data_IF_668304069610
#
_entry.id   IF_668304069610
#
_cell.length_a   1.000
_cell.length_b   1.000
_cell.length_c   1.000
_cell.angle_alpha   90.00
_cell.angle_beta   90.00
_cell.angle_gamma   90.00
#
_symmetry.space_group_name_H-M   'P 1'
#
loop_
_entity.id
_entity.type
_entity.pdbx_description
1 polymer ?
#
# COMPACT_ATOMS: atom_id res chain seq x y z
N UNK A 1 12.79 -3.99 -20.31
CA UNK A 1 12.43 -4.14 -20.84
C UNK A 1 10.77 -4.89 -20.74
N UNK A 2 9.84 -4.32 -21.11
CA UNK A 2 8.54 -5.02 -20.80
C UNK A 2 8.51 -6.35 -21.93
N UNK A 3 7.76 -7.52 -21.71
CA UNK A 3 7.52 -9.07 -22.02
C UNK A 3 6.09 -8.51 -22.54
N UNK A 4 5.89 -9.01 -23.69
CA UNK A 4 4.21 -8.45 -24.08
C UNK A 4 3.63 -10.30 -23.68
N UNK A 5 3.20 -10.30 -22.44
CA UNK A 5 2.52 -11.38 -21.70
C UNK A 5 1.56 -11.47 -22.44
N UNK A 6 0.89 -12.45 -22.73
CA UNK A 6 -0.80 -12.97 -22.86
C UNK A 6 -1.39 -13.38 -21.42
N UNK A 7 -2.51 -12.44 -21.07
CA UNK A 7 -3.61 -13.69 -20.58
C UNK A 7 -4.81 -14.19 -21.70
N UNK A 8 -5.25 -14.91 -21.06
CA UNK A 8 -6.36 -15.89 -22.30
C UNK A 8 -7.62 -16.33 -21.27
N UNK A 9 -8.36 -16.38 -21.81
CA UNK A 9 -9.74 -17.24 -21.21
C UNK A 9 -10.14 -17.90 -19.77
N UNK A 10 -10.65 -17.15 -18.87
CA UNK A 10 -11.14 -17.95 -17.56
C UNK A 10 -11.66 -19.27 -17.89
N UNK A 11 -10.33 -20.58 -17.12
CA UNK A 11 -10.46 -21.51 -17.02
C UNK A 11 -11.75 -22.19 -16.72
N UNK A 12 -12.76 -22.84 -16.93
CA UNK A 12 -13.64 -23.46 -16.26
C UNK A 12 -13.52 -24.95 -15.73
N UNK A 13 -13.45 -24.56 -14.34
CA UNK A 13 -12.94 -25.80 -13.56
C UNK A 13 -14.18 -25.62 -12.81
N UNK A 14 -14.62 -26.67 -11.97
CA UNK A 14 -15.58 -26.77 -10.86
C UNK A 14 -16.10 -25.47 -10.05
N UNK A 15 -17.00 -24.90 -10.23
CA UNK A 15 -16.69 -22.99 -9.89
C UNK A 15 -17.27 -23.23 -8.31
N UNK A 16 -16.26 -23.18 -7.64
CA UNK A 16 -16.29 -22.92 -6.31
C UNK A 16 -16.38 -21.06 -5.87
N UNK A 17 -17.22 -21.03 -4.93
CA UNK A 17 -17.86 -19.49 -4.98
C UNK A 17 -15.91 -18.83 -4.27
N UNK A 18 -16.18 -17.33 -5.66
CA UNK A 18 -14.84 -16.92 -4.55
C UNK A 18 -13.47 -17.13 -5.81
N UNK A 19 -13.93 -18.01 -6.11
CA UNK A 19 -12.23 -18.97 -7.35
C UNK A 19 -12.22 -18.68 -8.19
N UNK A 20 -11.39 -18.31 -9.24
CA UNK A 20 -10.84 -17.88 -10.59
C UNK A 20 -9.76 -18.19 -10.52
N UNK A 21 -9.49 -18.81 -12.47
CA UNK A 21 -8.33 -19.59 -12.89
C UNK A 21 -7.94 -18.57 -14.16
N UNK A 22 -7.09 -18.17 -14.22
CA UNK A 22 -5.96 -17.85 -15.99
C UNK A 22 -5.34 -18.30 -16.51
N UNK A 23 -5.57 -18.37 -18.07
CA UNK A 23 -4.23 -18.94 -18.18
C UNK A 23 -3.21 -17.69 -19.24
N UNK A 24 -2.06 -17.32 -18.09
CA UNK A 24 -1.04 -16.49 -18.81
C UNK A 24 0.09 -17.10 -19.61
N UNK A 25 0.33 -15.96 -20.25
CA UNK A 25 1.80 -16.18 -20.58
C UNK A 25 2.68 -15.32 -20.30
N UNK A 26 3.96 -15.58 -19.86
CA UNK A 26 5.31 -14.88 -20.17
C UNK A 26 6.34 -15.38 -19.62
N UNK A 27 7.75 -14.82 -19.51
CA UNK A 27 9.01 -15.31 -19.42
C UNK A 27 9.02 -16.74 -20.58
N UNK A 28 8.66 -16.47 -21.66
CA UNK A 28 8.05 -17.99 -22.75
C UNK A 28 7.19 -18.75 -22.26
N UNK A 29 6.67 -18.61 -20.90
CA UNK A 29 6.35 -20.21 -20.73
C UNK A 29 4.47 -20.32 -20.42
N UNK A 30 3.86 -20.81 -20.34
CA UNK A 30 2.12 -20.74 -19.79
C UNK A 30 2.50 -21.23 -18.49
N UNK A 31 0.93 -20.56 -17.98
CA UNK A 31 1.07 -20.54 -16.35
C UNK A 31 -0.30 -20.74 -16.08
N UNK A 32 -0.62 -20.95 -15.24
CA UNK A 32 -2.06 -21.48 -15.00
C UNK A 32 -2.20 -20.47 -13.34
N UNK A 33 -2.54 -19.35 -13.24
CA UNK A 33 -2.93 -18.44 -12.30
C UNK A 33 -4.54 -18.97 -11.73
N UNK A 34 -4.01 -19.37 -10.34
CA UNK A 34 -5.08 -19.16 -9.23
C UNK A 34 -5.32 -18.49 -8.46
N UNK A 35 -6.66 -17.59 -8.43
CA UNK A 35 -6.95 -16.68 -7.88
C UNK A 35 -8.03 -16.71 -6.47
N UNK A 36 -7.86 -16.03 -5.64
CA UNK A 36 -8.98 -16.60 -4.67
C UNK A 36 -9.48 -15.15 -3.93
N UNK A 37 -10.60 -14.77 -3.98
CA UNK A 37 -11.99 -13.86 -3.08
C UNK A 37 -10.99 -13.25 -2.29
N UNK A 38 -10.04 -12.00 -2.15
CA UNK A 38 -9.99 -11.13 -0.74
C UNK A 38 -10.81 -11.03 0.08
N UNK A 39 -10.83 -11.61 1.64
CA UNK A 39 -12.48 -11.27 2.33
C UNK A 39 -11.57 -9.98 3.36
N UNK A 40 -12.59 -9.07 3.49
CA UNK A 40 -13.16 -7.71 4.89
C UNK A 40 -11.35 -6.59 3.95
N UNK A 41 -11.16 -6.67 3.17
CA UNK A 41 -9.96 -5.49 2.89
C UNK A 41 -10.60 -3.93 2.91
N UNK A 42 -12.15 -3.90 3.19
CA UNK A 42 -12.77 -2.48 3.59
C UNK A 42 -13.92 -2.35 4.71
N UNK A 43 -14.05 -1.64 4.58
CA UNK A 43 -15.58 -1.81 5.54
C UNK A 43 -16.51 -1.67 5.07
N UNK A 44 -17.68 -2.26 5.64
CA UNK A 44 -19.21 -2.01 4.91
C UNK A 44 -19.28 -1.14 4.05
N UNK A 45 -18.73 0.07 4.82
CA UNK A 45 -19.41 1.71 4.44
C UNK A 45 -18.26 1.78 4.43
N UNK A 46 -17.52 2.42 3.61
CA UNK A 46 -16.13 2.52 3.04
C UNK A 46 -16.34 4.50 3.05
N UNK A 47 -15.69 5.08 4.09
CA UNK A 47 -16.35 6.76 3.97
C UNK A 47 -14.64 7.02 2.98
N UNK A 48 -15.17 8.26 2.01
CA UNK A 48 -14.62 8.79 1.21
C UNK A 48 -15.22 10.15 1.59
N UNK A 49 -13.74 10.65 2.26
CA UNK A 49 -14.03 12.34 2.35
C UNK A 49 -13.72 13.46 0.96
N UNK A 50 -14.22 14.15 0.76
CA UNK A 50 -13.50 15.15 0.02
C UNK A 50 -14.43 16.55 0.55
N UNK A 51 -14.06 17.65 -0.40
CA UNK A 51 -14.63 18.97 -0.10
C UNK A 51 -15.35 19.41 -0.94
N UNK A 52 -16.68 19.95 -0.15
CA UNK A 52 -17.59 20.53 -0.99
C UNK A 52 -17.21 22.10 -1.66
N UNK A 53 -18.37 22.52 -2.56
CA UNK A 53 -18.31 23.36 -2.59
C UNK A 53 -18.43 25.36 -2.50
N UNK A 54 -18.12 24.91 -0.64
CA UNK A 54 -17.83 25.71 0.03
C UNK A 54 -16.23 25.31 1.25
N UNK A 55 -15.74 24.51 0.69
CA UNK A 55 -14.31 23.86 0.98
C UNK A 55 -14.61 23.21 2.13
N UNK A 56 -15.93 22.51 3.08
CA UNK A 56 -16.17 21.87 3.79
C UNK A 56 -15.68 20.19 3.30
N UNK A 57 -15.22 20.16 3.89
CA UNK A 57 -14.93 18.17 4.26
C UNK A 57 -16.42 17.42 4.24
N UNK A 58 -16.87 16.62 3.31
CA UNK A 58 -18.10 16.06 3.40
C UNK A 58 -17.50 14.52 3.05
N UNK A 59 -18.24 13.40 3.98
CA UNK A 59 -18.37 12.16 4.09
C UNK A 59 -19.08 11.37 3.01
N UNK A 60 -18.73 10.95 2.11
CA UNK A 60 -19.37 9.80 1.44
C UNK A 60 -19.53 8.55 0.85
N UNK A 61 -20.39 7.81 0.84
CA UNK A 61 -20.20 6.68 0.49
C UNK A 61 -20.03 5.55 -0.62
N UNK A 62 -19.20 5.65 -1.48
CA UNK A 62 -19.34 4.92 -2.76
C UNK A 62 -19.79 3.85 -3.15
N UNK A 63 -20.39 3.09 -3.51
CA UNK A 63 -20.57 1.30 -3.96
C UNK A 63 -18.66 1.64 -4.29
N UNK A 64 -18.25 0.46 -3.63
CA UNK A 64 -16.77 0.20 -4.17
C UNK A 64 -17.15 -1.76 -3.73
N UNK A 65 -16.71 -2.69 -5.36
CA UNK A 65 -16.82 -3.63 -5.29
C UNK A 65 -16.28 -4.71 -4.07
N UNK A 66 -16.42 -5.54 -3.75
CA UNK A 66 -15.96 -6.17 -3.05
C UNK A 66 -15.16 -8.12 -3.36
N UNK A 67 -15.96 -8.70 -4.20
CA UNK A 67 -15.68 -9.89 -4.49
C UNK A 67 -15.28 -10.01 -6.15
N UNK A 68 -14.16 -8.85 -6.15
CA UNK A 68 -12.64 -8.97 -7.08
C UNK A 68 -11.71 -8.44 -6.91
N UNK A 69 -11.32 -8.26 -5.77
CA UNK A 69 -9.99 -8.46 -4.94
C UNK A 69 -9.68 -9.73 -4.59
N UNK A 70 -8.15 -10.30 -5.24
CA UNK A 70 -8.50 -11.55 -5.51
C UNK A 70 -6.53 -11.74 -4.73
N UNK A 71 -6.12 -12.37 -3.81
CA UNK A 71 -4.67 -13.69 -3.57
C UNK A 71 -4.74 -13.89 -5.00
N UNK A 72 -3.49 -14.64 -5.37
CA UNK A 72 -3.13 -15.33 -6.66
C UNK A 72 -1.54 -16.10 -6.41
N UNK A 73 -1.53 -17.20 -7.29
CA UNK A 73 -0.57 -17.82 -7.05
C UNK A 73 -0.14 -18.65 -8.33
N UNK A 74 0.72 -18.94 -8.80
CA UNK A 74 0.80 -19.70 -9.91
C UNK A 74 0.60 -21.34 -9.56
N UNK A 75 -0.09 -22.16 -10.37
CA UNK A 75 0.06 -23.55 -10.37
C UNK A 75 1.53 -24.14 -10.68
N UNK A 76 2.08 -24.58 -10.24
CA UNK A 76 3.35 -25.94 -9.90
C UNK A 76 4.28 -24.88 -9.52
N UNK A 77 4.13 -23.33 -9.54
CA UNK A 77 5.32 -22.96 -8.59
C UNK A 77 5.20 -22.45 -7.22
N UNK A 78 6.38 -23.25 -6.37
CA UNK A 78 5.81 -22.81 -4.97
C UNK A 78 6.39 -21.16 -4.85
N UNK A 79 5.58 -21.25 -3.25
CA UNK A 79 5.78 -19.70 -3.00
C UNK A 79 5.60 -18.64 -4.02
N UNK A 80 5.28 -18.41 -5.10
CA UNK A 80 4.55 -17.76 -6.28
C UNK A 80 3.29 -17.14 -5.56
N UNK A 81 3.19 -15.96 -5.35
CA UNK A 81 2.58 -15.28 -4.94
C UNK A 81 1.79 -13.67 -5.49
N UNK A 82 0.81 -13.16 -5.25
CA UNK A 82 0.25 -12.12 -5.63
C UNK A 82 -0.95 -11.83 -5.51
N UNK A 83 -1.39 -10.23 -5.86
CA UNK A 83 -2.80 -9.94 -5.73
C UNK A 83 -3.13 -8.98 -7.71
N UNK A 84 -4.09 -9.67 -7.40
CA UNK A 84 -4.93 -9.35 -8.69
C UNK A 84 -6.61 -9.18 -8.39
N UNK A 85 -6.88 -7.44 -9.02
CA UNK A 85 -8.17 -7.13 -9.06
C UNK A 85 -8.64 -7.57 -10.29
N UNK A 86 -10.39 -7.72 -10.46
CA UNK A 86 -10.79 -7.87 -11.92
C UNK A 86 -12.05 -6.66 -11.70
N UNK A 87 -12.35 -5.63 -10.80
CA UNK A 87 -13.19 -4.86 -10.41
C UNK A 87 -13.44 -3.78 -11.56
N UNK A 88 -12.56 -3.42 -12.55
CA UNK A 88 -13.00 -2.56 -13.75
C UNK A 88 -13.10 -2.52 -15.20
N UNK A 89 -12.64 -3.68 -15.22
CA UNK A 89 -12.02 -4.84 -16.81
C UNK A 89 -11.22 -4.73 -16.58
N UNK A 90 -10.80 -6.19 -16.48
CA UNK A 90 -9.44 -6.18 -17.25
C UNK A 90 -8.60 -7.36 -15.80
N UNK A 91 -7.46 -7.90 -15.90
CA UNK A 91 -6.90 -7.81 -14.46
C UNK A 91 -5.51 -7.09 -13.84
N UNK A 92 -5.31 -6.42 -12.69
CA UNK A 92 -4.25 -5.97 -12.60
C UNK A 92 -3.89 -5.72 -11.33
N UNK A 93 -2.27 -5.41 -11.06
CA UNK A 93 -1.94 -5.77 -10.08
C UNK A 93 -0.49 -6.59 -10.01
N UNK A 94 0.29 -7.13 -9.45
CA UNK A 94 1.19 -8.08 -9.42
C UNK A 94 1.81 -9.59 -8.71
N UNK A 95 2.50 -9.79 -9.01
CA UNK A 95 2.71 -11.64 -8.94
C UNK A 95 4.11 -11.46 -9.03
N UNK A 96 4.56 -11.81 -7.49
CA UNK A 96 6.04 -12.11 -6.97
C UNK A 96 5.88 -13.96 -7.90
N UNK A 97 7.24 -14.24 -8.72
CA UNK A 97 8.00 -15.81 -9.14
C UNK A 97 9.12 -15.47 -8.66
N UNK A 98 9.28 -16.15 -7.57
CA UNK A 98 10.77 -16.42 -7.37
C UNK A 98 11.51 -14.44 -6.45
N UNK A 99 12.88 -14.39 -7.34
CA UNK A 99 13.21 -13.21 -6.63
C UNK A 99 12.34 -12.13 -7.69
N UNK A 100 11.58 -12.67 -8.80
CA UNK A 100 11.12 -11.57 -9.35
C UNK A 100 9.81 -11.07 -9.57
N UNK A 101 9.27 -9.76 -9.94
CA UNK A 101 7.86 -9.08 -9.50
C UNK A 101 8.10 -8.53 -10.93
N UNK A 102 6.24 -8.84 -11.33
CA UNK A 102 5.89 -8.64 -12.41
C UNK A 102 4.26 -7.65 -12.17
N UNK A 103 4.11 -7.21 -12.92
CA UNK A 103 3.37 -5.65 -13.02
C UNK A 103 2.05 -6.19 -14.23
N UNK A 104 0.93 -6.53 -13.80
CA UNK A 104 0.19 -6.94 -14.51
C UNK A 104 -1.15 -5.72 -14.77
N UNK A 105 -1.18 -5.10 -15.77
CA UNK A 105 -2.12 -4.36 -16.72
C UNK A 105 -3.03 -4.00 -17.56
N UNK A 106 -4.00 -3.98 -17.75
CA UNK A 106 -5.16 -4.03 -18.83
C UNK A 106 -3.73 -3.58 -20.01
N UNK A 107 -4.23 -3.76 -21.04
CA UNK A 107 -3.86 -2.73 -22.48
C UNK A 107 -4.91 -2.07 -22.83
N UNK A 108 -4.74 -0.50 -22.41
CA UNK A 108 -6.19 0.22 -22.73
C UNK A 108 -6.45 0.30 -23.73
N UNK A 109 -5.96 0.19 -25.20
CA UNK A 109 -6.60 0.26 -26.21
C UNK A 109 -6.98 -1.12 -26.82
N UNK A 110 -7.10 -2.24 -25.93
CA UNK A 110 -6.87 -4.20 -26.25
C UNK A 110 -8.92 -3.73 -26.50
N UNK A 111 -9.59 -4.51 -27.27
CA UNK A 111 -10.65 -4.90 -27.01
C UNK A 111 -11.06 -6.62 -27.11
N UNK A 112 -9.79 -7.16 -27.14
CA UNK A 112 -9.81 -8.63 -26.99
C UNK A 112 -9.11 -9.28 -25.36
N UNK A 113 -9.44 -8.35 -24.56
CA UNK A 113 -8.46 -8.17 -22.91
C UNK A 113 -7.44 -8.44 -23.13
N UNK A 114 -6.41 -8.19 -23.46
CA UNK A 114 -4.79 -8.48 -23.64
C UNK A 114 -4.52 -7.66 -22.57
N UNK A 115 -3.66 -7.82 -21.63
CA UNK A 115 -2.36 -7.77 -20.52
C UNK A 115 -1.51 -7.24 -20.75
N UNK A 116 -0.93 -6.17 -20.20
CA UNK A 116 0.72 -6.22 -20.55
C UNK A 116 1.49 -6.73 -19.18
N UNK A 117 2.31 -7.58 -19.31
CA UNK A 117 2.91 -8.22 -18.38
C UNK A 117 4.42 -7.68 -18.22
N UNK A 118 4.95 -6.72 -17.53
CA UNK A 118 5.72 -6.10 -17.45
C UNK A 118 6.58 -6.31 -16.00
N UNK A 119 7.99 -6.68 -16.51
CA UNK A 119 8.64 -7.18 -15.23
C UNK A 119 9.42 -5.89 -14.67
N UNK A 120 9.16 -5.65 -13.16
CA UNK A 120 9.38 -4.65 -12.85
C UNK A 120 11.09 -4.80 -12.70
N UNK A 121 12.06 -3.92 -13.23
CA UNK A 121 13.55 -3.97 -13.20
C UNK A 121 13.61 -2.97 -11.53
N UNK A 122 14.07 -3.68 -11.29
CA UNK A 122 15.17 -2.75 -9.81
C UNK A 122 15.47 -2.02 -10.30
N UNK A 123 15.20 -0.95 -11.58
CA UNK A 123 16.31 -0.03 -10.91
C UNK A 123 17.31 0.37 -10.52
N UNK A 124 18.55 0.04 -10.60
CA UNK A 124 19.60 0.79 -9.68
C UNK A 124 19.56 2.32 -10.11
N UNK A 125 18.26 3.24 -9.62
CA UNK A 125 18.75 4.07 -9.21
C UNK A 125 19.72 4.41 -8.25
N UNK A 126 20.84 4.83 -8.69
CA UNK A 126 22.66 5.00 -8.30
C UNK A 126 22.08 5.67 -6.74
N UNK A 127 22.21 3.99 -5.87
CA UNK A 127 22.34 4.44 -4.27
C UNK A 127 22.87 5.69 -3.88
N UNK A 128 23.57 6.70 -4.67
CA UNK A 128 23.88 8.12 -4.20
C UNK A 128 22.21 8.95 -4.43
N UNK A 129 21.72 8.78 -5.11
CA UNK A 129 20.56 10.01 -4.51
C UNK A 129 19.34 9.58 -4.03
N UNK A 130 19.06 8.67 -3.73
CA UNK A 130 17.49 8.64 -2.95
C UNK A 130 17.73 7.58 -1.40
N UNK A 131 18.58 7.87 -0.61
CA UNK A 131 18.43 7.24 0.41
C UNK A 131 17.42 8.11 1.54
N UNK A 132 16.73 7.05 1.88
CA UNK A 132 15.40 7.72 3.14
C UNK A 132 16.63 8.22 4.05
N UNK A 133 16.17 9.72 4.06
CA UNK A 133 17.10 10.15 5.14
C UNK A 133 16.31 9.89 6.96
N UNK A 134 15.32 8.24 7.03
CA UNK A 134 15.35 8.38 8.56
C UNK A 134 17.14 7.92 8.59
N UNK A 135 17.86 8.78 9.97
CA UNK A 135 18.49 8.37 10.29
C UNK A 135 17.79 7.46 11.51
N UNK A 136 19.12 6.29 11.42
CA UNK A 136 18.54 5.53 12.96
C UNK A 136 18.58 6.33 14.45
N UNK A 137 18.26 7.23 15.22
CA UNK A 137 18.38 7.22 16.30
C UNK A 137 18.56 6.37 17.14
N UNK A 138 20.06 6.37 17.88
CA UNK A 138 20.43 5.90 18.77
C UNK A 138 19.40 4.97 19.62
N UNK A 139 19.40 3.91 19.89
CA UNK A 139 17.46 3.78 20.26
C UNK A 139 18.27 3.98 22.00
N UNK A 140 17.03 4.86 22.81
CA UNK A 140 17.92 4.43 23.80
C UNK A 140 17.90 3.28 25.26
N UNK A 141 18.82 2.56 24.73
CA UNK A 141 19.07 1.50 25.26
C UNK A 141 18.15 1.10 26.89
N UNK A 142 17.74 1.80 27.30
CA UNK A 142 17.19 1.90 28.96
C UNK A 142 15.81 2.32 28.32
N UNK A 143 15.13 2.33 27.08
CA UNK A 143 13.73 2.39 26.84
C UNK A 143 12.99 1.35 26.50
N UNK A 144 14.46 -0.01 25.67
CA UNK A 144 14.17 -1.39 25.01
C UNK A 144 14.27 -2.19 26.35
N UNK A 145 15.21 -2.13 27.30
CA UNK A 145 14.79 -2.79 28.83
C UNK A 145 13.76 -2.71 29.15
N UNK A 146 13.41 -1.60 29.44
CA UNK A 146 12.21 -0.88 30.08
C UNK A 146 10.83 -1.68 29.04
N UNK A 147 10.98 -1.91 28.51
CA UNK A 147 9.26 -2.32 26.79
C UNK A 147 9.78 -4.10 26.74
N UNK A 148 11.12 -4.63 27.65
CA UNK A 148 11.47 -5.67 27.58
C UNK A 148 10.95 -6.47 28.97
N UNK A 149 11.23 -5.88 29.98
CA UNK A 149 10.57 -5.66 31.43
C UNK A 149 9.02 -5.65 31.86
N UNK A 150 8.33 -4.87 31.24
CA UNK A 150 6.50 -4.76 30.77
C UNK A 150 6.13 -5.77 29.75
N UNK A 151 6.87 -6.26 29.15
CA UNK A 151 6.68 -7.28 28.24
C UNK A 151 5.98 -9.02 29.11
N UNK A 152 4.82 -9.23 29.18
CA UNK A 152 4.20 -10.09 30.10
C UNK A 152 5.46 -11.94 30.00
N UNK A 153 5.77 -12.19 30.89
CA UNK A 153 6.33 -13.29 30.51
C UNK A 153 5.80 -14.73 29.77
N UNK A 154 6.24 -14.15 28.58
CA UNK A 154 5.43 -15.10 27.02
C UNK A 154 5.62 -16.87 27.91
N UNK A 155 4.40 -17.10 27.47
CA UNK A 155 3.75 -18.57 27.45
C UNK A 155 5.22 -18.86 26.76
N UNK A 156 5.94 -20.16 26.35
CA UNK A 156 7.20 -20.58 25.33
C UNK A 156 6.81 -20.58 24.15
N UNK A 157 7.79 -20.00 23.25
CA UNK A 157 7.41 -19.74 21.96
C UNK A 157 6.62 -20.58 21.36
N UNK A 158 6.81 -22.23 21.34
CA UNK A 158 5.94 -22.93 20.85
C UNK A 158 4.27 -22.86 21.04
N UNK A 159 3.95 -21.84 21.93
CA UNK A 159 2.56 -21.84 22.19
C UNK A 159 1.63 -20.44 21.88
N UNK A 160 3.17 -19.85 21.04
CA UNK A 160 2.25 -18.88 20.58
C UNK A 160 1.56 -18.90 19.08
N UNK A 161 0.55 -19.23 18.90
CA UNK A 161 -0.20 -19.42 18.01
C UNK A 161 0.22 -17.88 17.13
N UNK A 162 0.89 -17.92 15.93
CA UNK A 162 0.90 -16.62 15.64
C UNK A 162 -0.47 -15.91 15.58
N UNK A 163 -0.78 -14.83 16.26
CA UNK A 163 -2.15 -13.96 16.24
C UNK A 163 -2.21 -13.11 14.59
N UNK A 164 -3.21 -13.45 14.13
CA UNK A 164 -2.95 -12.66 12.93
C UNK A 164 -3.26 -11.01 13.44
N UNK A 165 -2.58 -10.14 12.81
CA UNK A 165 -3.03 -8.40 13.52
C UNK A 165 -3.52 -7.80 12.27
N UNK A 166 -3.91 -6.52 12.52
CA UNK A 166 -4.90 -6.03 11.54
C UNK A 166 -4.17 -4.46 11.95
N UNK A 167 -4.29 -3.82 10.82
CA UNK A 167 -3.54 -2.12 10.52
C UNK A 167 -4.87 -1.91 9.35
N UNK A 168 -5.11 -0.83 9.86
CA UNK A 168 -6.68 0.43 9.72
C UNK A 168 -5.85 1.50 8.99
N UNK A 169 -5.79 1.65 7.79
CA UNK A 169 -5.00 2.76 7.04
C UNK A 169 -5.63 3.61 7.08
N UNK A 170 -5.71 5.04 7.19
CA UNK A 170 -6.22 6.47 6.57
C UNK A 170 -5.10 6.56 4.87
N UNK A 171 -5.73 6.80 4.01
CA UNK A 171 -5.01 7.26 2.56
C UNK A 171 -5.83 8.92 2.44
N UNK A 172 -4.74 9.55 2.55
CA UNK A 172 -4.81 10.93 2.36
C UNK A 172 -4.56 11.20 0.44
N UNK A 173 -4.97 11.82 -0.88
CA UNK A 173 -4.73 12.49 -1.64
C UNK A 173 -4.28 13.39 -1.93
N UNK A 174 -3.59 14.51 -1.78
CA UNK A 174 -3.18 15.95 -1.53
C UNK A 174 -3.63 16.37 -2.86
N UNK A 175 -4.07 17.98 -3.08
CA UNK A 175 -4.78 18.53 -4.18
C UNK A 175 -3.88 18.31 -5.16
N UNK A 176 -2.51 18.31 -5.14
CA UNK A 176 -1.23 18.21 -5.93
C UNK A 176 -1.53 16.93 -6.76
N UNK A 177 -1.72 15.65 -5.95
CA UNK A 177 -1.60 14.69 -6.72
C UNK A 177 -3.06 14.44 -7.54
N UNK A 178 -4.15 15.45 -6.61
CA UNK A 178 -5.49 14.73 -7.86
C UNK A 178 -5.69 15.85 -8.88
N UNK A 179 -4.76 16.69 -9.10
CA UNK A 179 -4.48 17.85 -10.30
C UNK A 179 -4.02 16.79 -11.18
N UNK A 180 -3.46 15.85 -10.98
CA UNK A 180 -2.64 14.66 -12.15
C UNK A 180 -4.00 13.92 -12.61
N UNK A 181 -5.28 13.91 -11.30
CA UNK A 181 -6.11 13.23 -11.93
C UNK A 181 -7.50 13.04 -11.16
N UNK A 182 -8.18 13.69 -12.49
CA UNK A 182 -9.51 14.84 -11.25
C UNK A 182 -10.37 13.44 -11.14
N UNK A 183 -9.98 12.34 -11.83
CA UNK A 183 -11.31 11.01 -11.78
C UNK A 183 -11.20 10.05 -10.52
N UNK A 184 -12.61 11.28 -9.39
CA UNK A 184 -12.17 10.34 -8.25
C UNK A 184 -12.72 9.06 -8.28
N UNK A 185 -13.50 7.69 -8.94
CA UNK A 185 -13.38 6.69 -9.29
C UNK A 185 -12.06 6.19 -9.53
N UNK A 186 -11.29 7.04 -10.41
CA UNK A 186 -9.99 6.52 -10.90
C UNK A 186 -9.05 6.42 -9.76
N UNK A 187 -8.87 7.45 -8.76
CA UNK A 187 -8.46 7.61 -7.70
C UNK A 187 -8.38 6.23 -6.62
N UNK A 188 -9.81 6.26 -6.31
CA UNK A 188 -10.45 5.51 -5.53
C UNK A 188 -9.92 3.96 -5.95
N UNK A 189 -10.03 3.44 -7.25
CA UNK A 189 -9.56 2.64 -7.56
C UNK A 189 -8.25 2.37 -6.93
N UNK A 190 -7.28 3.57 -7.76
CA UNK A 190 -5.46 3.34 -7.62
C UNK A 190 -5.52 3.00 -5.98
N UNK A 191 -6.21 3.62 -5.26
CA UNK A 191 -5.77 3.79 -3.92
C UNK A 191 -6.23 2.15 -3.46
N UNK A 192 -7.37 1.66 -4.01
CA UNK A 192 -7.63 0.24 -3.53
C UNK A 192 -6.39 -0.79 -4.47
N UNK A 193 -6.05 -0.49 -4.87
CA UNK A 193 -4.49 -1.57 -5.76
C UNK A 193 -3.93 -1.52 -4.92
N UNK A 194 -3.28 -0.16 -4.38
CA UNK A 194 -2.03 0.19 -4.00
C UNK A 194 -2.13 -0.36 -2.48
N UNK A 195 -3.35 -0.39 -1.48
CA UNK A 195 -3.72 -1.21 -0.72
C UNK A 195 -3.44 -2.61 -0.69
N UNK A 196 -4.15 -3.25 -1.73
CA UNK A 196 -3.98 -4.64 -1.64
C UNK A 196 -2.46 -5.03 -1.90
N UNK A 197 -1.95 -3.96 -2.71
CA UNK A 197 -0.46 -4.62 -2.89
C UNK A 197 0.46 -4.96 -1.43
N UNK A 198 0.55 -3.46 -0.79
CA UNK A 198 0.46 -3.32 0.38
C UNK A 198 -0.26 -4.76 0.79
N UNK A 199 -0.70 -4.98 1.31
CA UNK A 199 -1.75 -6.28 2.06
C UNK A 199 -1.04 -7.29 1.99
N UNK A 200 -0.79 -7.60 0.56
CA UNK A 200 0.28 -8.94 -0.09
C UNK A 200 1.68 -8.74 0.58
N UNK A 201 2.18 -7.46 0.41
CA UNK A 201 3.45 -7.73 0.91
C UNK A 201 3.91 -8.10 2.77
N UNK A 202 2.46 -7.50 3.24
CA UNK A 202 2.76 -7.97 4.75
C UNK A 202 1.89 -9.20 5.30
N UNK A 203 1.35 -9.86 4.55
CA UNK A 203 0.18 -10.84 4.83
C UNK A 203 1.28 -11.94 4.59
N UNK A 204 2.32 -12.40 4.69
CA UNK A 204 3.58 -13.16 4.79
C UNK A 204 3.97 -12.93 6.63
N UNK A 205 4.04 -11.68 7.08
CA UNK A 205 4.39 -11.25 8.56
C UNK A 205 2.63 -10.92 9.34
N UNK A 206 1.86 -12.01 9.19
CA UNK A 206 -0.12 -12.06 9.46
C UNK A 206 -0.57 -11.19 9.56
N UNK A 207 0.21 -9.63 9.13
CA UNK A 207 -0.57 -8.45 9.43
C UNK A 207 -1.39 -8.25 8.24
N UNK A 208 -2.59 -8.47 8.25
CA UNK A 208 -3.84 -7.92 7.67
C UNK A 208 -3.79 -6.01 7.55
N UNK A 209 -3.44 -5.69 6.35
CA UNK A 209 -3.81 -4.29 6.22
C UNK A 209 -5.19 -4.17 5.43
N UNK A 210 -5.82 -3.11 5.63
CA UNK A 210 -7.16 -2.93 5.82
C UNK A 210 -7.54 -1.14 4.94
N UNK A 211 -7.92 -1.04 4.53
CA UNK A 211 -8.38 0.94 4.15
C UNK A 211 -9.55 0.91 5.31
N UNK A 212 -9.25 2.27 5.76
CA UNK A 212 -10.50 2.03 6.75
C UNK A 212 -11.26 3.76 6.34
N UNK A 213 -10.31 4.41 5.40
CA UNK A 213 -11.27 5.51 4.62
C UNK A 213 -10.28 6.64 3.80
N UNK A 214 -11.04 6.83 3.19
CA UNK A 214 -10.15 7.84 1.91
C UNK A 214 -10.54 9.14 1.86
N UNK A 215 -9.13 10.28 2.10
CA UNK A 215 -9.36 11.59 1.72
C UNK A 215 -8.76 11.82 0.31
N UNK A 216 -9.67 12.81 0.06
CA UNK A 216 -9.26 13.30 -1.21
C UNK A 216 -9.45 15.04 -1.50
N UNK A 217 -8.30 15.50 -1.11
CA UNK A 217 -8.07 17.09 -1.01
C UNK A 217 -8.60 17.64 -2.43
N UNK A 218 -9.96 17.49 -3.25
CA UNK A 218 -9.76 17.71 -4.56
C UNK A 218 -10.43 19.51 -4.91
N UNK A 219 -10.31 20.31 -3.71
CA UNK A 219 -10.66 21.81 -3.83
C UNK A 219 -9.25 22.16 -3.08
N UNK A 220 -8.40 22.17 -1.92
CA UNK A 220 -7.37 22.17 -1.38
C UNK A 220 -6.53 21.32 -0.32
N UNK A 221 -5.25 21.32 -0.20
CA UNK A 221 -4.81 20.86 0.92
C UNK A 221 -5.61 21.24 2.03
N UNK A 222 -6.03 20.08 3.20
CA UNK A 222 -6.80 20.91 4.60
C UNK A 222 -5.79 20.90 5.60
N UNK A 223 -4.38 20.28 5.36
CA UNK A 223 -2.96 20.70 6.25
C UNK A 223 -2.22 20.70 4.92
N UNK A 224 -2.02 22.00 5.12
CA UNK A 224 -0.56 22.01 3.86
C UNK A 224 0.79 21.87 5.09
N UNK A 225 1.47 20.38 4.21
CA UNK A 225 2.77 20.23 4.57
C UNK A 225 3.96 20.74 3.89
N UNK A 226 3.85 21.77 3.48
CA UNK A 226 4.93 22.54 2.45
C UNK A 226 5.24 23.81 3.00
N UNK A 227 4.33 24.59 4.36
CA UNK A 227 4.44 25.82 5.17
C UNK A 227 6.10 25.82 5.89
N UNK A 228 6.35 26.78 5.36
CA UNK A 228 7.80 27.39 5.86
C UNK A 228 7.65 27.46 7.37
N UNK A 229 7.41 27.43 8.11
CA UNK A 229 6.95 27.02 9.70
C UNK A 229 7.99 25.74 9.97
N UNK A 230 7.65 24.81 9.49
CA UNK A 230 8.24 23.63 9.67
C UNK A 230 9.88 23.70 9.11
N UNK A 231 10.42 22.91 10.41
CA UNK A 231 11.78 23.15 10.63
C UNK A 231 12.27 21.71 9.60
N UNK A 232 11.29 20.89 8.92
CA UNK A 232 11.85 20.19 7.72
C UNK A 232 10.67 18.74 7.78
N UNK A 233 10.56 17.70 6.95
CA UNK A 233 9.59 16.95 6.73
C UNK A 233 8.71 16.29 7.92
N UNK A 234 10.24 15.79 8.49
CA UNK A 234 10.03 15.07 10.08
C UNK A 234 8.04 16.01 10.68
N UNK A 235 9.32 17.30 10.85
CA UNK A 235 8.35 18.27 11.93
C UNK A 235 6.78 18.64 11.25
N UNK A 236 6.38 18.39 9.76
CA UNK A 236 5.86 18.49 8.85
C UNK A 236 4.53 17.46 9.05
N UNK A 237 5.33 16.22 9.26
CA UNK A 237 4.64 14.75 9.71
C UNK A 237 4.11 14.70 10.47
N UNK A 238 5.05 15.16 11.73
CA UNK A 238 4.57 14.86 13.17
C UNK A 238 3.57 15.97 13.44
N UNK A 239 2.89 17.21 13.01
CA UNK A 239 1.78 18.07 13.32
C UNK A 239 0.84 17.87 12.25
N UNK A 240 0.89 16.97 10.96
CA UNK A 240 -0.09 16.69 10.40
C UNK A 240 -0.63 15.16 11.00
N UNK A 241 0.49 14.54 11.67
CA UNK A 241 -0.32 13.15 12.73
C UNK A 241 -1.60 13.64 13.76
N UNK A 242 -0.66 14.91 14.08
CA UNK A 242 -1.43 15.98 15.77
C UNK A 242 -2.68 15.89 14.82
N UNK A 243 -3.06 17.31 13.92
CA UNK A 243 -4.03 17.57 13.03
C UNK A 243 -5.18 16.40 12.92
N UNK A 244 -4.66 15.37 11.89
CA UNK A 244 -4.88 14.64 11.72
C UNK A 244 -6.05 13.58 13.10
N UNK A 245 -5.47 13.30 13.68
CA UNK A 245 -6.22 12.75 15.31
C UNK A 245 -7.36 13.59 15.18
N UNK A 246 -7.59 14.77 15.97
CA UNK A 246 -8.60 16.10 15.78
C UNK A 246 -9.63 15.86 14.97
N UNK A 247 -9.31 15.90 13.70
CA UNK A 247 -10.21 16.07 12.30
C UNK A 247 -10.67 14.78 12.25
N UNK A 248 -10.24 13.64 12.05
CA UNK A 248 -10.71 12.21 11.51
C UNK A 248 -11.32 11.39 12.94
N UNK A 249 -10.96 12.21 14.07
CA UNK A 249 -11.26 11.26 15.28
C UNK A 249 -12.80 10.11 15.23
N UNK A 250 -13.42 10.35 14.10
CA UNK A 250 -14.74 9.75 14.17
C UNK A 250 -14.41 8.58 13.42
N UNK A 251 -13.20 8.84 12.71
CA UNK A 251 -12.54 7.85 11.94
C UNK A 251 -11.86 6.58 12.22
N UNK A 252 -11.42 6.28 13.52
CA UNK A 252 -10.62 5.49 14.65
C UNK A 252 -9.84 4.88 13.52
N UNK A 253 -8.59 4.86 13.08
CA UNK A 253 -7.22 4.19 12.40
C UNK A 253 -6.07 4.00 12.77
N UNK A 254 -4.88 3.48 12.52
CA UNK A 254 -4.13 2.68 13.20
C UNK A 254 -2.78 3.52 12.54
N UNK A 255 -2.89 4.23 11.14
CA UNK A 255 -1.72 4.91 10.64
C UNK A 255 -2.37 5.38 9.56
N UNK A 256 -1.70 6.50 8.67
CA UNK A 256 -2.05 7.61 7.80
C UNK A 256 -0.92 7.61 6.85
N UNK A 257 -0.95 7.49 5.46
CA UNK A 257 -0.41 7.70 4.53
C UNK A 257 -1.07 9.04 3.23
N UNK A 258 -0.27 10.09 3.25
CA UNK A 258 -0.18 11.15 2.63
C UNK A 258 0.33 11.18 1.40
N UNK A 259 -0.65 11.45 0.05
CA UNK A 259 -0.07 10.48 -1.13
C UNK A 259 0.07 12.41 -1.51
N UNK A 260 1.02 12.61 -2.07
CA UNK A 260 1.10 13.79 -3.08
C UNK A 260 1.87 13.58 -4.39
N UNK A 261 1.74 14.92 -5.11
CA UNK A 261 1.93 15.01 -6.93
C UNK A 261 3.09 15.95 -6.95
N UNK A 262 3.84 16.53 -5.65
CA UNK A 262 4.73 16.67 -5.54
C UNK A 262 6.13 16.37 -4.66
N UNK A 263 7.39 16.63 -4.83
CA UNK A 263 8.16 16.19 -3.23
C UNK A 263 8.24 17.15 -2.76
N UNK A 264 7.95 17.44 -1.21
CA UNK A 264 8.39 18.06 -0.05
C UNK A 264 9.43 17.86 0.87
N UNK A 265 10.00 19.12 0.81
CA UNK A 265 11.72 19.29 1.42
C UNK A 265 12.74 17.97 1.03
N UNK A 266 12.65 18.25 -0.61
CA UNK A 266 13.37 17.86 -1.84
C UNK A 266 13.51 16.50 -1.00
N UNK A 267 12.08 16.07 -0.71
CA UNK A 267 12.28 14.52 0.04
C UNK A 267 11.07 13.67 -0.48
N UNK A 268 11.12 12.64 -0.92
CA UNK A 268 10.48 11.39 -2.16
C UNK A 268 9.21 11.05 -0.78
N UNK A 269 9.26 10.07 0.62
CA UNK A 269 8.85 9.63 1.39
C UNK A 269 9.47 9.91 2.78
N UNK A 270 8.76 10.10 3.44
CA UNK A 270 9.07 10.08 5.20
C UNK A 270 8.05 9.18 6.08
N UNK A 271 8.85 8.43 7.35
CA UNK A 271 7.61 7.96 8.18
C UNK A 271 8.56 8.40 9.90
N UNK A 272 8.18 8.66 11.08
CA UNK A 272 8.65 8.43 11.99
C UNK A 272 8.60 6.71 12.17
N UNK A 273 10.40 6.27 12.98
CA UNK A 273 10.43 5.21 13.39
C UNK A 273 9.22 4.83 14.23
N UNK A 274 9.32 3.68 14.73
CA UNK A 274 8.91 3.53 16.05
C UNK A 274 6.87 3.90 16.60
N UNK A 275 6.65 4.82 15.09
CA UNK A 275 5.38 6.11 15.58
C UNK A 275 4.12 4.86 15.58
N UNK A 276 3.85 3.67 15.43
CA UNK A 276 2.44 3.03 16.04
C UNK A 276 2.18 3.55 17.50
N UNK A 277 0.72 3.55 17.57
CA UNK A 277 -0.25 3.90 18.82
C UNK A 277 0.10 5.41 18.70
N UNK A 278 1.35 6.36 18.45
CA UNK A 278 1.54 8.02 18.98
C UNK A 278 1.04 8.55 17.87
N UNK A 279 0.12 9.21 18.53
CA UNK A 279 -0.51 10.32 17.75
C UNK A 279 -0.07 11.48 16.56
N UNK A 280 1.09 11.78 17.09
CA UNK A 280 1.98 12.77 16.62
C UNK A 280 2.74 11.51 14.91
N UNK A 281 3.23 10.46 15.72
CA UNK A 281 4.54 9.47 14.58
C UNK A 281 3.62 8.55 13.76
N UNK A 282 2.73 8.41 14.03
CA UNK A 282 1.60 6.94 13.05
C UNK A 282 0.90 7.81 11.68
N UNK A 283 2.13 8.03 10.89
CA UNK A 283 1.46 9.14 9.74
C UNK A 283 2.97 8.90 9.39
N UNK A 284 2.95 9.09 7.69
CA UNK A 284 3.66 8.86 6.70
C UNK A 284 3.23 9.58 5.71
N UNK A 285 4.18 10.33 4.84
CA UNK A 285 3.97 10.64 3.52
C UNK A 285 4.71 10.43 2.67
N UNK A 286 4.24 10.16 1.07
CA UNK A 286 4.85 9.67 -0.16
C UNK A 286 4.34 10.65 -1.14
N UNK A 287 5.66 10.60 -1.93
CA UNK A 287 5.13 10.76 -3.25
C UNK A 287 5.20 10.25 -4.31
N UNK A 288 4.05 10.67 -5.01
CA UNK A 288 3.48 9.31 -6.15
C UNK A 288 3.70 9.78 -7.63
N UNK A 289 4.79 10.08 -7.98
CA UNK A 289 5.91 10.20 -9.19
C UNK A 289 4.73 9.95 -10.37
N UNK A 290 4.05 10.65 -10.64
CA UNK A 290 3.08 10.23 -12.35
C UNK A 290 2.38 9.33 -11.80
N UNK A 291 2.03 9.13 -10.73
CA UNK A 291 0.68 7.82 -10.25
C UNK A 291 1.42 6.41 -10.66
N UNK A 292 2.40 6.27 -10.39
CA UNK A 292 3.14 4.91 -10.50
C UNK A 292 3.06 4.33 -9.44
N UNK A 293 1.29 3.46 -9.22
CA UNK A 293 0.65 2.67 -8.17
C UNK A 293 1.95 1.67 -7.80
N UNK A 294 2.34 0.40 -8.24
CA UNK A 294 3.09 -0.57 -8.20
C UNK A 294 4.05 -0.05 -7.20
N UNK A 295 5.03 1.57 -7.49
CA UNK A 295 6.12 1.60 -6.86
C UNK A 295 5.79 2.75 -5.31
N UNK A 296 4.40 2.96 -5.58
CA UNK A 296 3.78 3.90 -4.38
C UNK A 296 2.99 3.18 -3.34
N UNK A 297 2.99 1.71 -4.02
CA UNK A 297 2.37 0.64 -3.00
C UNK A 297 3.86 -0.20 -2.45
N UNK A 298 4.80 -0.16 -2.77
CA UNK A 298 6.42 -0.62 -2.34
C UNK A 298 7.27 0.29 -1.24
N UNK A 299 7.26 2.00 -1.57
CA UNK A 299 7.23 2.86 -0.51
C UNK A 299 6.34 2.88 0.58
N UNK A 300 5.03 2.63 0.03
CA UNK A 300 3.99 2.53 1.19
C UNK A 300 4.01 1.61 2.03
N UNK A 301 4.49 0.11 1.60
CA UNK A 301 4.84 -0.96 2.57
C UNK A 301 6.34 -0.33 3.65
N UNK A 302 7.34 -0.04 2.56
CA UNK A 302 8.44 0.40 3.64
C UNK A 302 8.19 1.86 4.42
N UNK A 303 7.67 2.64 4.30
CA UNK A 303 7.39 4.10 5.42
C UNK A 303 6.37 3.23 6.05
N UNK A 304 5.52 2.00 6.39
CA UNK A 304 4.74 1.69 7.13
C UNK A 304 5.84 0.78 8.17
N UNK A 305 6.57 -0.04 7.39
CA UNK A 305 7.54 -0.44 8.22
C UNK A 305 8.27 0.18 9.05
N UNK A 306 8.86 1.24 8.73
CA UNK A 306 9.25 2.18 9.98
C UNK A 306 8.49 2.51 11.18
N UNK A 307 7.03 2.70 10.58
CA UNK A 307 6.18 2.79 11.73
C UNK A 307 6.04 1.57 12.54
N UNK A 308 6.33 0.49 12.35
CA UNK A 308 5.80 -0.55 12.75
C UNK A 308 7.58 -1.05 13.41
N UNK A 309 8.57 -0.46 13.57
CA UNK A 309 9.89 0.00 13.75
C UNK A 309 10.84 -1.22 13.22
N UNK A 310 10.17 -1.40 11.82
CA UNK A 310 11.66 -1.83 10.88
C UNK A 310 12.84 -0.43 10.86
N UNK A 311 14.27 -1.19 11.05
CA UNK A 311 15.32 -0.49 10.80
C UNK A 311 15.49 -0.43 8.92
N UNK A 312 16.40 0.01 8.06
CA UNK A 312 16.98 -0.39 6.79
C UNK A 312 18.03 -1.53 7.24
N UNK A 313 17.30 -2.17 5.69
CA UNK A 313 18.64 -3.36 5.70
C UNK A 313 20.06 -3.56 6.03
N UNK A 314 20.95 -3.68 6.60
CA UNK A 314 21.93 -3.37 6.44
C UNK A 314 22.64 -4.26 5.87
N UNK A 315 24.19 -4.40 5.82
CA UNK A 315 25.27 -5.54 5.50
C UNK A 315 24.77 -7.12 5.42
N UNK A 316 24.26 -7.56 4.89
CA UNK A 316 24.15 -8.80 5.59
C UNK A 316 22.93 -9.54 5.27
N UNK A 317 22.13 -8.64 5.44
CA UNK A 317 20.35 -8.45 5.15
C UNK A 317 19.83 -8.90 3.69
N UNK A 318 19.35 -10.45 3.11
CA UNK A 318 18.62 -10.68 2.02
C UNK A 318 17.24 -11.03 1.97
N UNK A 319 16.47 -10.93 0.80
CA UNK A 319 15.50 -11.53 0.69
C UNK A 319 15.91 -12.84 0.10
N UNK A 320 15.04 -13.81 0.50
CA UNK A 320 14.77 -15.25 -0.26
C UNK A 320 13.00 -15.05 -0.60
#
# INVERSE_FOLDING_TARGET
MAEEGKVSHRVRGAATQGQLSYKVRFSGQRHVLHMRVKKSLLPRHFPVITDNDQGAMQGDYPFIPRDCYYFSYLEGIPESMGTLDTCYGGLRGMLQVDDFTYEIKPLEASSKFEHLISFLVSHDISAEHEKCTIEGNDTNQAYEEAMIAEMPRAAPVYLWWPHRKYLKVHYTVSHTLYLMNTNHTRIVENIMILNNIVHTIYMHNLLEVHVRMLCIWNNRDAFDITQSKFSGIADAIAHFGYWKMYVFRQYSHDTSILFTGNKVHDTQYFAHQDGICNPNWRSSYVFLASYHIFFGATISAHVLCHILSCPHDSAGCHCF
#
